data_IF_360446146958
#
_entry.id   IF_360446146958
#
_cell.length_a   1.000
_cell.length_b   1.000
_cell.length_c   1.000
_cell.angle_alpha   90.00
_cell.angle_beta   90.00
_cell.angle_gamma   90.00
#
_symmetry.space_group_name_H-M   'P 1'
#
loop_
_entity.id
_entity.type
_entity.pdbx_description
1 polymer ?
#
# COMPACT_ATOMS: atom_id res chain seq x y z
N UNK A 1 7.01 8.21 15.11
CA UNK A 1 7.59 7.50 13.62
C UNK A 1 9.14 7.79 13.96
N UNK A 2 9.66 6.17 12.98
CA UNK A 2 11.24 6.53 13.00
C UNK A 2 11.56 6.18 11.58
N UNK A 3 12.76 6.85 11.28
CA UNK A 3 12.91 6.71 9.73
C UNK A 3 14.79 6.59 9.80
N UNK A 4 15.14 5.80 8.59
CA UNK A 4 16.59 6.13 8.48
C UNK A 4 17.02 7.58 7.89
N UNK A 5 17.87 8.56 8.17
CA UNK A 5 18.50 9.46 7.14
C UNK A 5 19.98 9.02 7.05
N UNK A 6 20.56 9.70 5.86
CA UNK A 6 22.19 9.83 5.87
C UNK A 6 22.29 11.58 5.77
N UNK A 7 23.49 12.22 6.20
CA UNK A 7 24.03 13.16 6.71
C UNK A 7 25.44 13.48 6.49
N UNK A 8 25.97 14.84 5.33
CA UNK A 8 27.38 14.86 5.41
C UNK A 8 28.04 15.36 6.99
N UNK A 9 29.32 15.00 6.96
CA UNK A 9 29.91 15.20 8.11
C UNK A 9 30.90 16.31 7.75
N UNK A 10 31.51 16.75 8.95
CA UNK A 10 32.37 17.92 8.48
C UNK A 10 34.10 17.04 7.56
N UNK A 11 34.38 16.04 8.12
CA UNK A 11 34.98 15.12 7.65
C UNK A 11 34.97 14.04 6.27
N UNK A 12 34.07 15.02 5.63
CA UNK A 12 33.53 14.25 4.01
C UNK A 12 32.85 13.29 4.05
N UNK A 13 32.22 12.33 5.04
CA UNK A 13 32.33 11.22 5.89
C UNK A 13 30.37 11.15 5.23
N UNK A 14 29.68 9.78 4.99
CA UNK A 14 28.43 9.82 4.93
C UNK A 14 27.61 9.42 6.30
N UNK A 15 27.32 10.12 7.30
CA UNK A 15 26.87 9.24 8.14
C UNK A 15 25.46 9.14 8.53
N UNK A 16 25.03 7.07 8.66
CA UNK A 16 23.56 7.26 8.84
C UNK A 16 22.89 6.94 10.20
N UNK A 17 21.41 7.29 10.52
CA UNK A 17 21.50 7.48 11.27
C UNK A 17 19.86 7.04 11.51
N UNK A 18 19.31 6.71 12.59
CA UNK A 18 17.92 6.81 12.79
C UNK A 18 17.45 7.52 13.66
N UNK A 19 16.34 8.38 13.50
CA UNK A 19 15.46 9.37 13.90
C UNK A 19 14.57 8.58 14.40
N UNK A 20 14.32 8.99 15.98
CA UNK A 20 12.50 8.51 16.01
C UNK A 20 11.83 9.76 16.64
N UNK A 21 11.06 9.99 16.28
CA UNK A 21 9.93 11.31 16.27
C UNK A 21 9.01 10.31 17.86
N UNK A 22 8.83 11.09 18.75
CA UNK A 22 7.57 11.26 19.97
C UNK A 22 6.73 12.18 19.26
N UNK A 23 5.56 11.50 20.03
CA UNK A 23 3.92 12.63 19.90
C UNK A 23 4.56 14.00 20.71
N UNK A 24 5.37 14.28 21.20
CA UNK A 24 5.54 15.71 22.04
C UNK A 24 6.65 16.45 21.74
N UNK A 25 7.13 16.22 20.32
CA UNK A 25 8.04 16.57 19.37
C UNK A 25 9.40 16.71 19.72
N UNK A 26 10.40 16.02 20.97
CA UNK A 26 11.16 15.14 20.81
C UNK A 26 11.92 14.49 19.60
N UNK A 27 12.83 14.69 19.03
CA UNK A 27 13.73 13.92 18.18
C UNK A 27 14.87 13.10 19.11
N UNK A 28 14.64 12.01 19.28
CA UNK A 28 15.71 10.81 19.90
C UNK A 28 16.67 10.87 18.31
N UNK A 29 18.17 10.91 18.53
CA UNK A 29 18.73 10.35 16.98
C UNK A 29 19.72 9.41 17.56
N UNK A 30 19.71 7.79 17.13
CA UNK A 30 20.63 7.09 16.88
C UNK A 30 21.04 7.01 15.53
N UNK A 31 22.85 7.10 16.22
CA UNK A 31 23.72 7.02 15.46
C UNK A 31 24.28 5.48 15.14
N UNK A 32 24.10 5.03 13.96
CA UNK A 32 24.54 3.97 13.04
C UNK A 32 26.29 3.45 12.54
N UNK A 33 26.91 4.76 12.34
CA UNK A 33 27.77 5.09 11.81
C UNK A 33 28.55 5.58 10.58
N UNK A 34 29.30 5.78 10.27
CA UNK A 34 30.04 6.47 9.12
C UNK A 34 30.71 6.34 7.85
N UNK A 35 30.29 6.02 6.48
CA UNK A 35 31.00 5.83 5.52
C UNK A 35 31.29 6.49 4.54
N UNK A 36 32.45 6.24 4.12
CA UNK A 36 33.55 7.24 2.79
C UNK A 36 33.15 6.53 1.78
N UNK A 37 32.82 5.64 1.41
CA UNK A 37 32.32 4.91 -0.02
C UNK A 37 30.95 4.58 -0.04
N UNK A 38 29.96 4.00 -1.17
CA UNK A 38 29.43 3.97 -1.39
C UNK A 38 28.72 2.27 -1.13
N UNK A 39 29.40 1.32 -1.26
CA UNK A 39 29.24 -0.21 -0.08
C UNK A 39 29.42 0.00 0.82
N UNK A 40 30.06 0.55 1.86
CA UNK A 40 29.89 0.73 3.03
C UNK A 40 28.60 1.69 3.45
N UNK A 41 28.40 2.60 3.20
CA UNK A 41 27.01 3.09 2.87
C UNK A 41 25.83 2.77 3.06
N UNK A 42 25.87 1.53 1.79
CA UNK A 42 24.85 0.55 1.86
C UNK A 42 24.54 -0.83 2.61
N UNK A 43 25.57 -1.25 3.35
CA UNK A 43 25.88 -2.03 4.35
C UNK A 43 25.19 -0.97 5.28
N UNK A 44 25.97 -0.05 5.94
CA UNK A 44 25.23 0.58 7.21
C UNK A 44 23.63 1.11 7.20
N UNK A 45 23.08 1.69 5.90
CA UNK A 45 21.46 1.21 5.74
C UNK A 45 20.67 -0.01 5.73
N UNK A 46 21.25 -0.87 5.43
CA UNK A 46 20.72 -2.11 5.59
C UNK A 46 21.08 -2.87 7.15
N UNK A 47 21.85 -2.52 7.84
CA UNK A 47 21.41 -2.25 9.56
C UNK A 47 20.88 -1.43 9.95
N UNK A 48 20.75 -0.19 9.71
CA UNK A 48 19.74 0.63 10.10
C UNK A 48 18.22 0.47 9.86
N UNK A 49 17.97 -0.22 8.65
CA UNK A 49 16.78 -1.27 8.21
C UNK A 49 16.34 -2.09 8.82
N UNK A 50 17.35 -3.07 9.34
CA UNK A 50 17.01 -4.45 10.13
C UNK A 50 16.94 -3.93 11.42
N UNK A 51 17.43 -2.57 12.11
CA UNK A 51 16.96 -2.53 13.50
C UNK A 51 15.53 -1.66 13.79
N UNK A 52 15.37 -1.18 12.75
CA UNK A 52 14.19 -0.76 12.67
C UNK A 52 12.62 -1.60 12.18
N UNK A 53 13.36 -2.68 11.78
CA UNK A 53 11.96 -3.47 12.24
C UNK A 53 12.13 -4.70 13.40
N UNK A 54 13.09 -4.34 14.08
CA UNK A 54 13.35 -4.97 15.51
C UNK A 54 12.49 -4.60 16.54
N UNK A 55 12.59 -2.95 16.14
CA UNK A 55 11.86 -2.26 17.06
C UNK A 55 10.14 -1.87 16.40
N UNK A 56 9.93 -2.68 15.52
CA UNK A 56 8.35 -2.70 15.00
C UNK A 56 7.71 -4.05 15.62
N UNK A 57 6.59 -3.49 16.51
CA UNK A 57 5.14 -4.98 16.90
C UNK A 57 5.38 -5.67 15.92
N UNK A 58 5.32 -6.62 15.83
CA UNK A 58 4.66 -7.92 14.91
C UNK A 58 3.46 -7.60 14.95
N UNK A 59 2.64 -7.34 13.57
CA UNK A 59 1.35 -7.83 13.93
C UNK A 59 0.57 -8.90 14.15
N UNK A 60 0.58 -8.78 15.13
CA UNK A 60 -0.58 -10.46 15.57
C UNK A 60 -1.91 -10.34 15.22
N UNK A 61 -1.81 -11.28 13.79
CA UNK A 61 -3.07 -11.85 13.37
C UNK A 61 -3.96 -12.93 13.83
N UNK A 62 -3.81 -13.12 15.05
CA UNK A 62 -4.15 -14.30 16.29
C UNK A 62 -4.10 -15.75 15.62
N UNK A 63 -4.40 -16.64 16.75
CA UNK A 63 -3.86 -17.80 16.60
C UNK A 63 -4.64 -18.89 15.41
N UNK A 64 -5.84 -17.90 14.98
CA UNK A 64 -5.94 -19.05 13.69
C UNK A 64 -5.12 -18.93 12.06
N UNK A 65 -4.60 -17.40 12.05
CA UNK A 65 -3.78 -16.90 11.14
C UNK A 65 -2.35 -18.26 11.41
N UNK A 66 -1.98 -17.76 12.64
CA UNK A 66 -0.70 -18.72 12.74
C UNK A 66 -0.72 -20.08 12.47
N UNK A 67 -1.87 -21.17 12.77
CA UNK A 67 -2.41 -22.37 11.88
C UNK A 67 -1.76 -22.47 10.91
N UNK A 68 -2.88 -21.33 10.38
CA UNK A 68 -2.97 -21.59 8.47
C UNK A 68 -1.41 -21.39 8.17
N UNK A 69 -0.63 -20.19 8.33
CA UNK A 69 0.87 -20.13 8.75
C UNK A 69 1.40 -21.49 8.45
N UNK A 70 1.43 -22.28 9.56
CA UNK A 70 2.25 -23.21 10.30
C UNK A 70 2.00 -24.77 9.20
N UNK A 71 0.93 -24.73 8.65
CA UNK A 71 0.32 -25.00 7.52
C UNK A 71 1.06 -25.82 6.15
N UNK A 72 1.30 -24.01 6.27
CA UNK A 72 1.97 -23.37 4.90
C UNK A 72 3.54 -23.90 4.57
N UNK A 73 4.71 -24.61 5.31
CA UNK A 73 5.98 -24.54 5.73
C UNK A 73 6.67 -23.72 5.32
N UNK A 74 5.75 -22.48 5.51
CA UNK A 74 6.81 -20.98 5.76
C UNK A 74 7.38 -21.02 6.78
N UNK A 75 8.36 -20.96 7.55
CA UNK A 75 9.26 -20.74 8.68
C UNK A 75 9.29 -19.09 8.77
N UNK A 76 8.65 -19.26 10.19
CA UNK A 76 7.95 -17.87 10.59
C UNK A 76 8.62 -16.40 10.36
N UNK A 77 8.97 -16.17 8.86
CA UNK A 77 9.27 -15.33 8.63
C UNK A 77 7.81 -13.90 8.01
N UNK A 78 8.28 -12.60 7.85
CA UNK A 78 7.31 -11.58 7.64
C UNK A 78 6.27 -12.05 6.81
N UNK A 79 5.03 -11.86 6.64
CA UNK A 79 4.32 -12.61 5.85
C UNK A 79 4.22 -11.44 4.69
N UNK A 80 3.90 -12.16 3.46
CA UNK A 80 4.52 -11.21 2.19
C UNK A 80 2.95 -10.74 2.36
N UNK A 81 2.64 -9.38 1.79
CA UNK A 81 1.02 -8.98 1.03
C UNK A 81 1.13 -9.62 -0.40
N UNK A 82 0.29 -10.37 -0.42
CA UNK A 82 0.26 -10.91 -1.82
C UNK A 82 -1.47 -10.07 -2.82
N UNK A 83 -1.73 -9.17 -2.41
CA UNK A 83 -2.72 -8.30 -2.93
C UNK A 83 -3.22 -7.36 -1.42
N UNK A 84 -3.57 -6.08 -2.18
CA UNK A 84 -4.71 -4.85 -1.22
C UNK A 84 -5.85 -4.48 -2.13
N UNK A 85 -6.59 -4.36 -1.30
CA UNK A 85 -7.84 -3.72 -2.03
C UNK A 85 -8.72 -2.81 -1.01
N UNK A 86 -9.36 -1.57 -1.75
CA UNK A 86 -10.18 -0.67 -1.06
C UNK A 86 -11.29 -0.77 -0.41
N UNK A 87 -11.19 -2.30 0.17
CA UNK A 87 -12.80 -2.98 0.47
C UNK A 87 -13.99 -2.00 1.24
N UNK A 88 -13.22 -1.67 2.59
CA UNK A 88 -14.65 -0.49 3.12
C UNK A 88 -15.17 0.65 2.18
N UNK A 89 -13.82 1.20 1.64
CA UNK A 89 -14.20 2.76 1.01
C UNK A 89 -14.92 1.74 -0.54
N UNK A 90 -14.95 1.20 -1.10
CA UNK A 90 -15.60 0.43 -2.57
C UNK A 90 -16.72 0.05 -1.82
N UNK A 91 -17.35 -0.87 -0.15
CA UNK A 91 -18.51 -0.76 0.05
C UNK A 91 -19.03 0.01 0.28
N UNK A 92 -18.34 1.43 1.06
CA UNK A 92 -19.67 2.45 1.29
C UNK A 92 -20.13 3.15 -0.08
N UNK A 93 -19.23 3.36 -1.09
CA UNK A 93 -19.49 3.62 -2.02
C UNK A 93 -20.56 2.74 -3.27
N UNK A 94 -20.40 1.71 -3.06
CA UNK A 94 -21.13 0.64 -3.62
C UNK A 94 -22.71 1.07 -2.82
N UNK A 95 -22.82 0.84 -1.31
CA UNK A 95 -23.86 1.07 -0.84
C UNK A 95 -24.88 2.62 -0.63
N UNK A 96 -23.92 3.71 -0.94
CA UNK A 96 -24.55 5.08 -1.51
C UNK A 96 -25.73 4.70 -2.84
N UNK A 97 -24.64 3.92 -4.03
CA UNK A 97 -25.19 3.68 -5.17
C UNK A 97 -26.64 3.11 -5.25
N UNK A 98 -26.52 2.37 -4.09
CA UNK A 98 -27.74 1.15 -4.25
C UNK A 98 -28.92 2.27 -2.95
N UNK A 99 -28.42 2.96 -2.43
CA UNK A 99 -29.27 3.79 -1.52
C UNK A 99 -30.13 5.13 -2.17
N UNK A 100 -29.36 5.60 -3.48
CA UNK A 100 -29.73 6.38 -4.33
C UNK A 100 -30.56 5.64 -5.74
N UNK A 101 -30.79 4.92 -5.43
CA UNK A 101 -31.90 3.88 -6.94
C UNK A 101 -30.69 3.56 -7.94
N UNK A 102 -29.61 3.70 -7.92
CA UNK A 102 -28.89 3.60 -9.09
C UNK A 102 -28.83 2.37 -9.86
N UNK A 103 -28.85 1.58 -9.18
CA UNK A 103 -29.04 0.15 -9.57
C UNK A 103 -30.14 -0.54 -9.78
N UNK A 104 -31.20 0.06 -9.48
CA UNK A 104 -32.35 -0.01 -10.43
C UNK A 104 -32.91 0.76 -11.42
N UNK A 105 -32.33 2.24 -11.21
CA UNK A 105 -32.35 2.68 -12.55
C UNK A 105 -31.01 2.36 -13.46
N UNK A 106 -29.86 1.93 -13.17
CA UNK A 106 -29.10 0.97 -14.40
C UNK A 106 -29.69 -0.30 -14.69
N UNK A 107 -30.37 -1.32 -14.45
CA UNK A 107 -30.88 -2.32 -14.75
C UNK A 107 -29.99 -3.21 -14.22
N UNK A 108 -28.75 -3.25 -13.15
CA UNK A 108 -27.70 -3.87 -12.43
C UNK A 108 -27.35 -3.71 -14.06
N UNK A 109 -26.04 -2.89 -14.63
CA UNK A 109 -25.37 -2.82 -15.80
C UNK A 109 -24.01 -2.83 -15.01
N UNK A 110 -23.02 -3.66 -14.53
CA UNK A 110 -22.23 -3.68 -13.58
C UNK A 110 -21.23 -2.63 -14.15
N UNK A 111 -21.40 -2.57 -15.87
CA UNK A 111 -20.49 -1.21 -16.79
C UNK A 111 -20.39 -0.17 -16.44
N UNK A 112 -21.80 0.17 -15.52
CA UNK A 112 -21.90 1.36 -15.17
C UNK A 112 -21.76 1.48 -13.41
N UNK A 113 -21.95 0.25 -13.40
CA UNK A 113 -21.74 0.55 -11.27
C UNK A 113 -20.25 0.79 -10.92
N UNK A 114 -19.36 0.22 -11.39
CA UNK A 114 -17.81 0.18 -11.32
C UNK A 114 -16.85 1.38 -11.78
N UNK A 115 -17.51 2.38 -12.51
CA UNK A 115 -16.71 3.91 -13.00
C UNK A 115 -17.42 4.93 -12.07
N UNK A 116 -18.52 4.69 -11.50
CA UNK A 116 -18.90 5.45 -10.24
C UNK A 116 -18.27 5.87 -9.76
N UNK A 117 -18.06 4.71 -8.48
CA UNK A 117 -16.80 4.75 -7.27
C UNK A 117 -15.47 5.32 -7.91
N UNK A 118 -14.88 4.44 -8.85
CA UNK A 118 -13.69 4.85 -9.42
C UNK A 118 -13.78 6.54 -9.80
N UNK A 119 -14.62 7.02 -10.16
CA UNK A 119 -14.45 8.47 -10.48
C UNK A 119 -14.40 9.45 -8.87
N UNK A 120 -14.99 9.00 -7.93
CA UNK A 120 -14.81 9.74 -7.21
C UNK A 120 -13.94 9.50 -5.85
N UNK A 121 -13.45 8.16 -6.67
CA UNK A 121 -11.83 8.27 -5.61
C UNK A 121 -10.89 9.12 -6.49
N UNK A 122 -11.02 8.85 -7.85
CA UNK A 122 -10.29 9.98 -8.77
C UNK A 122 -11.02 10.15 -9.89
N UNK A 123 -11.07 11.46 -9.44
CA UNK A 123 -11.89 12.45 -11.05
C UNK A 123 -10.95 12.00 -12.18
N UNK A 124 -11.50 11.22 -13.07
CA UNK A 124 -10.61 10.74 -14.51
C UNK A 124 -11.63 10.45 -15.25
N UNK A 125 -11.52 10.50 -16.95
CA UNK A 125 -11.99 9.92 -17.58
C UNK A 125 -12.96 8.55 -17.70
N UNK A 126 -13.42 7.90 -18.47
CA UNK A 126 -14.44 7.06 -18.12
C UNK A 126 -13.36 5.97 -18.40
N UNK A 127 -12.79 5.67 -19.68
CA UNK A 127 -11.34 5.10 -19.99
C UNK A 127 -10.47 4.54 -18.75
N UNK A 128 -10.00 5.96 -18.42
CA UNK A 128 -8.98 6.16 -17.50
C UNK A 128 -9.40 5.60 -16.10
N UNK A 129 -10.89 5.44 -15.98
CA UNK A 129 -11.59 4.67 -14.66
C UNK A 129 -11.09 2.91 -14.27
N UNK A 130 -11.26 2.70 -15.30
CA UNK A 130 -10.01 1.03 -15.65
C UNK A 130 -9.45 0.75 -14.48
N UNK A 131 -8.02 1.60 -14.81
CA UNK A 131 -6.92 1.54 -13.88
C UNK A 131 -7.24 2.25 -12.23
N UNK A 132 -8.27 2.91 -12.03
CA UNK A 132 -8.53 3.20 -10.90
C UNK A 132 -9.49 1.87 -10.34
N UNK A 133 -9.94 1.23 -10.85
CA UNK A 133 -10.75 -0.11 -10.19
C UNK A 133 -9.68 -1.06 -9.86
N UNK A 134 -8.59 -0.83 -10.68
CA UNK A 134 -7.24 -2.30 -10.61
C UNK A 134 -6.86 -1.64 -9.31
N UNK A 135 -6.31 -0.58 -9.35
CA UNK A 135 -5.48 0.24 -8.05
C UNK A 135 -6.57 -0.54 -6.71
N UNK A 136 -7.38 0.47 -6.91
CA UNK A 136 -8.70 -0.29 -5.66
C UNK A 136 -8.81 -1.40 -5.53
N UNK A 137 -7.76 -2.64 -6.23
CA UNK A 137 -8.00 -3.80 -5.77
C UNK A 137 -9.03 -4.72 -6.60
N UNK A 138 -9.99 -4.27 -7.27
CA UNK A 138 -11.23 -5.38 -8.01
C UNK A 138 -10.91 -5.69 -9.80
N UNK A 139 -11.50 -5.83 -10.46
CA UNK A 139 -11.30 -6.18 -11.35
C UNK A 139 -12.44 -5.41 -12.87
N UNK A 140 -11.29 -4.85 -13.54
CA UNK A 140 -12.33 -4.27 -14.35
C UNK A 140 -12.88 -4.90 -15.43
N UNK A 141 -14.48 -4.23 -15.58
CA UNK A 141 -15.47 -4.48 -16.81
C UNK A 141 -14.59 -4.75 -17.95
N UNK A 142 -15.04 -6.12 -19.01
CA UNK A 142 -14.37 -6.39 -20.19
C UNK A 142 -14.79 -5.30 -20.47
N UNK A 143 -14.17 -4.58 -21.73
CA UNK A 143 -14.22 -3.87 -22.66
C UNK A 143 -15.56 -4.30 -23.78
N UNK A 144 -16.45 -2.99 -23.65
CA UNK A 144 -17.05 -3.94 -25.00
C UNK A 144 -16.45 -3.98 -26.47
N UNK A 145 -16.42 -5.13 -26.80
CA UNK A 145 -16.18 -5.62 -28.35
C UNK A 145 -16.98 -4.63 -28.86
N UNK A 146 -16.76 -3.70 -29.88
CA UNK A 146 -17.98 -3.00 -30.45
C UNK A 146 -18.12 -3.76 -31.89
N UNK A 147 -19.12 -4.42 -31.45
CA UNK A 147 -19.46 -5.18 -33.01
C UNK A 147 -20.54 -3.93 -33.43
N UNK A 148 -20.12 -2.83 -34.31
CA UNK A 148 -20.70 -1.83 -34.97
C UNK A 148 -21.08 -2.78 -36.14
N UNK A 149 -22.14 -2.98 -36.94
CA UNK A 149 -22.50 -3.51 -37.84
C UNK A 149 -22.86 -2.15 -38.42
N UNK A 150 -22.46 -1.46 -39.59
CA UNK A 150 -22.70 -0.42 -40.65
C UNK A 150 -23.46 -1.23 -40.90
N UNK A 151 -24.85 -0.92 -40.51
CA UNK A 151 -25.83 -0.85 -41.70
C UNK A 151 -25.84 0.98 -42.58
#
# INVERSE_FOLDING_TARGET
MAYVRTVKTASGARAVQIVHSSRRGSRDIEHIGSAHDDAALEALKAVARQRLAVGRPELDFGPDFAALQAGSGAGGGPLAITSSRMGYLWDALGHAYQLLGFEEAAGGDEVFRLPVPARIVEPTSRLDSLRVVEEAGFDPPAPRSGSGSRG
#
